data_IF_902298466288
#
_entry.id   IF_902298466288
#
_cell.length_a   1.000
_cell.length_b   1.000
_cell.length_c   1.000
_cell.angle_alpha   90.00
_cell.angle_beta   90.00
_cell.angle_gamma   90.00
#
_symmetry.space_group_name_H-M   'P 1'
#
loop_
_entity.id
_entity.type
_entity.pdbx_description
1 polymer ?
#
# COMPACT_ATOMS: atom_id res chain seq x y z
N UNK A 1 -10.06 16.89 -41.26
CA UNK A 1 -8.75 17.03 -40.21
C UNK A 1 -9.88 16.86 -38.52
N UNK A 2 -9.75 15.35 -38.56
CA UNK A 2 -10.39 15.39 -36.99
C UNK A 2 -8.81 15.30 -35.99
N UNK A 3 -8.91 15.97 -35.13
CA UNK A 3 -7.59 15.89 -33.83
C UNK A 3 -7.56 14.71 -33.18
N UNK A 4 -6.30 14.38 -32.87
CA UNK A 4 -6.25 13.27 -31.92
C UNK A 4 -6.99 13.48 -30.68
N UNK A 5 -7.64 12.42 -30.22
CA UNK A 5 -8.21 12.19 -28.93
C UNK A 5 -7.08 12.20 -27.89
N UNK A 6 -6.97 13.36 -27.47
CA UNK A 6 -6.13 13.69 -25.89
C UNK A 6 -7.13 13.08 -25.28
N UNK A 7 -6.55 11.61 -24.69
CA UNK A 7 -7.23 10.68 -23.57
C UNK A 7 -6.72 11.40 -21.85
N UNK A 8 -7.30 12.89 -21.86
CA UNK A 8 -6.94 13.19 -19.95
C UNK A 8 -6.68 11.59 -19.41
N UNK A 9 -5.53 11.52 -18.62
CA UNK A 9 -5.38 10.82 -17.89
C UNK A 9 -6.67 10.44 -16.38
N UNK A 10 -7.49 9.74 -16.44
CA UNK A 10 -8.44 9.74 -15.44
C UNK A 10 -7.78 9.36 -13.96
N UNK A 11 -7.93 10.16 -13.21
CA UNK A 11 -7.19 10.22 -11.69
C UNK A 11 -8.03 9.58 -10.35
N UNK A 12 -9.55 9.60 -10.86
CA UNK A 12 -10.27 9.19 -10.11
C UNK A 12 -11.60 8.17 -10.63
N UNK A 13 -11.75 6.51 -10.11
CA UNK A 13 -13.13 5.92 -10.55
C UNK A 13 -14.33 6.64 -9.86
N UNK A 14 -14.96 7.18 -9.49
CA UNK A 14 -15.81 7.29 -8.47
C UNK A 14 -17.47 6.44 -8.83
N UNK A 15 -17.71 5.39 -7.47
CA UNK A 15 -19.14 4.66 -7.49
C UNK A 15 -19.91 4.87 -6.51
N UNK A 16 -21.19 4.52 -6.55
CA UNK A 16 -21.72 4.73 -5.63
C UNK A 16 -21.54 3.08 -5.17
N UNK A 17 -21.89 2.88 -3.71
CA UNK A 17 -21.76 1.73 -2.89
C UNK A 17 -22.98 0.74 -3.05
N UNK A 18 -24.00 1.36 -3.78
CA UNK A 18 -25.25 0.54 -3.28
C UNK A 18 -25.97 1.24 -4.89
N UNK A 19 -25.72 1.97 -5.82
CA UNK A 19 -26.46 2.08 -6.88
C UNK A 19 -25.65 1.44 -8.00
N UNK A 20 -23.85 1.00 -7.92
CA UNK A 20 -23.18 0.94 -8.84
C UNK A 20 -23.10 -0.98 -9.33
N UNK A 21 -22.75 -1.41 -10.08
CA UNK A 21 -22.36 -2.85 -10.31
C UNK A 21 -20.73 -3.06 -9.76
N UNK A 22 -20.51 -3.91 -9.36
CA UNK A 22 -18.89 -3.52 -8.85
C UNK A 22 -18.08 -5.35 -9.33
N UNK A 23 -17.18 -4.67 -10.03
CA UNK A 23 -16.29 -6.01 -10.13
C UNK A 23 -15.48 -6.84 -9.25
N UNK A 24 -14.86 -8.23 -9.15
CA UNK A 24 -13.53 -8.44 -8.27
C UNK A 24 -12.87 -7.49 -7.79
N UNK A 25 -12.60 -6.79 -8.68
CA UNK A 25 -11.10 -6.05 -8.74
C UNK A 25 -11.60 -4.61 -7.93
N UNK A 26 -12.59 -4.36 -8.09
CA UNK A 26 -13.30 -3.08 -7.41
C UNK A 26 -13.17 -3.42 -6.18
N UNK A 27 -13.95 -4.41 -5.83
CA UNK A 27 -14.31 -4.84 -4.02
C UNK A 27 -13.42 -5.13 -3.68
N UNK A 28 -12.18 -5.70 -4.18
CA UNK A 28 -10.72 -6.02 -3.75
C UNK A 28 -9.53 -4.55 -3.11
N UNK A 29 -9.96 -3.87 -4.17
CA UNK A 29 -9.64 -2.35 -4.10
C UNK A 29 -10.09 -1.72 -2.92
N UNK A 30 -11.06 -2.15 -2.54
CA UNK A 30 -11.85 -1.43 -1.25
C UNK A 30 -11.12 -1.90 -0.11
N UNK A 31 -11.41 -3.31 -0.28
CA UNK A 31 -10.86 -3.86 1.16
C UNK A 31 -9.12 -3.90 1.39
N UNK A 32 -8.44 -3.99 0.38
CA UNK A 32 -6.74 -4.06 0.48
C UNK A 32 -6.48 -2.53 0.58
N UNK A 33 -7.87 -1.72 0.64
CA UNK A 33 -7.47 -0.16 0.04
C UNK A 33 -7.57 0.57 1.28
N UNK A 34 -8.73 1.51 1.72
CA UNK A 34 -9.02 2.24 2.93
C UNK A 34 -9.07 3.34 2.73
N UNK A 35 -9.73 4.44 3.34
CA UNK A 35 -9.48 5.71 3.46
C UNK A 35 -7.85 5.46 4.55
N UNK A 36 -7.77 5.01 6.07
CA UNK A 36 -6.90 4.95 6.86
C UNK A 36 -5.03 5.09 5.87
N UNK A 37 -5.31 3.52 5.05
CA UNK A 37 -4.31 3.54 4.21
C UNK A 37 -3.82 4.67 3.40
N UNK A 38 -4.36 5.32 2.68
CA UNK A 38 -4.45 6.80 2.08
C UNK A 38 -4.08 7.59 2.56
N UNK A 39 -4.33 8.03 3.84
CA UNK A 39 -4.15 9.09 4.68
C UNK A 39 -2.73 8.67 5.45
N UNK A 40 -2.31 7.26 5.80
CA UNK A 40 -0.98 7.65 6.19
C UNK A 40 0.09 7.47 5.11
N UNK A 41 -0.30 7.03 3.93
CA UNK A 41 0.49 7.18 2.43
C UNK A 41 0.72 8.69 2.51
N UNK A 42 -0.27 9.74 2.33
CA UNK A 42 -0.38 10.81 2.09
C UNK A 42 0.91 11.92 3.24
N UNK A 43 0.87 11.46 4.13
CA UNK A 43 1.19 11.74 5.54
C UNK A 43 2.52 11.39 4.99
N UNK A 44 3.02 10.60 5.33
CA UNK A 44 4.66 10.37 4.71
C UNK A 44 5.15 11.26 3.62
N UNK A 45 4.02 11.80 2.51
CA UNK A 45 4.60 11.78 1.55
C UNK A 45 4.24 13.53 1.37
N UNK A 46 4.00 14.16 3.02
CA UNK A 46 4.16 15.45 2.54
C UNK A 46 2.75 16.00 2.09
N UNK A 47 1.81 15.24 1.85
CA UNK A 47 0.57 15.64 1.01
C UNK A 47 -0.53 15.85 1.65
N UNK A 48 -0.40 15.74 3.34
CA UNK A 48 -1.44 15.66 4.10
C UNK A 48 -2.26 16.97 3.74
N UNK A 49 -4.01 16.96 3.63
CA UNK A 49 -4.82 18.37 3.98
C UNK A 49 -4.97 18.64 5.55
N UNK A 50 -3.57 18.91 6.32
CA UNK A 50 -3.64 19.27 7.62
C UNK A 50 -2.28 20.64 7.51
N UNK A 51 -2.91 21.07 8.18
CA UNK A 51 -1.51 22.21 8.45
C UNK A 51 -1.65 23.33 7.45
N UNK A 52 -0.52 24.17 7.23
CA UNK A 52 -0.52 25.24 6.57
C UNK A 52 -0.52 24.89 4.97
N UNK A 53 -0.37 24.08 4.11
CA UNK A 53 -0.32 23.93 2.61
C UNK A 53 -1.58 22.61 2.54
N UNK A 54 -2.62 22.58 3.14
CA UNK A 54 -4.08 21.86 3.40
C UNK A 54 -4.85 22.19 1.87
N UNK A 55 -4.73 23.43 1.71
CA UNK A 55 -5.58 24.09 0.55
C UNK A 55 -4.85 23.83 -0.86
N UNK A 56 -3.25 23.59 -0.71
CA UNK A 56 -2.47 23.41 -1.83
C UNK A 56 -2.63 22.16 -2.06
N UNK A 57 -2.75 21.08 -1.23
CA UNK A 57 -2.68 19.51 -1.02
C UNK A 57 -3.87 19.23 -1.42
N UNK A 58 -4.97 19.97 -1.15
CA UNK A 58 -6.57 19.36 -1.32
C UNK A 58 -6.70 19.47 -2.97
N UNK A 59 -5.93 20.35 -3.87
CA UNK A 59 -6.14 20.85 -5.33
C UNK A 59 -5.62 19.46 -5.95
N UNK A 60 -3.96 19.45 -4.99
CA UNK A 60 -2.95 18.70 -6.21
C UNK A 60 -2.57 16.69 -5.68
N UNK A 61 -2.74 16.90 -4.65
CA UNK A 61 -1.90 15.89 -3.92
C UNK A 61 -2.67 14.79 -4.88
N UNK A 62 -3.40 14.47 -5.60
CA UNK A 62 -4.09 13.64 -6.78
C UNK A 62 -3.59 13.45 -7.63
N UNK A 63 -2.41 14.46 -8.35
CA UNK A 63 -2.15 14.76 -9.58
C UNK A 63 -0.18 14.40 -9.31
N UNK A 64 0.26 14.11 -7.94
CA UNK A 64 1.60 14.18 -8.04
C UNK A 64 2.03 12.84 -8.06
N UNK A 65 3.07 12.73 -8.68
CA UNK A 65 3.75 11.15 -8.73
C UNK A 65 3.44 10.03 -7.43
N UNK A 66 3.45 10.60 -6.41
CA UNK A 66 3.34 9.88 -5.31
C UNK A 66 1.93 9.67 -5.09
N UNK A 67 1.07 10.22 -5.69
CA UNK A 67 -0.42 9.23 -5.84
C UNK A 67 -0.69 8.72 -7.07
N UNK A 68 0.01 8.61 -7.87
CA UNK A 68 0.30 8.32 -9.12
C UNK A 68 0.77 6.66 -8.88
N UNK A 69 1.93 6.92 -8.22
CA UNK A 69 2.75 5.63 -7.49
C UNK A 69 1.71 4.82 -6.90
N UNK A 70 0.83 5.44 -5.75
CA UNK A 70 0.18 4.59 -5.15
C UNK A 70 -1.19 3.66 -5.50
N UNK A 71 -1.11 4.47 -6.67
CA UNK A 71 -2.26 4.25 -7.65
C UNK A 71 -2.26 2.45 -8.32
N UNK A 72 -0.67 2.92 -9.17
CA UNK A 72 -0.31 1.98 -9.88
C UNK A 72 0.18 0.33 -8.66
N UNK A 73 0.21 0.78 -7.81
CA UNK A 73 0.89 -0.04 -6.56
C UNK A 73 -0.32 -1.13 -5.64
N UNK A 74 -1.42 -0.16 -6.24
CA UNK A 74 -2.66 -0.87 -5.51
C UNK A 74 -3.82 -1.79 -6.76
N UNK A 75 -3.54 -1.37 -7.88
CA UNK A 75 -3.74 -1.78 -8.93
C UNK A 75 -3.55 -3.50 -9.30
N UNK A 76 -1.81 -2.76 -9.23
CA UNK A 76 -0.77 -4.36 -9.31
C UNK A 76 -1.35 -5.50 -8.29
N UNK A 77 -1.62 -5.07 -7.00
CA UNK A 77 -1.49 -5.92 -6.12
C UNK A 77 -2.78 -6.33 -5.97
N UNK A 78 -3.82 -5.90 -6.32
CA UNK A 78 -4.97 -6.50 -6.67
C UNK A 78 -5.53 -6.91 -7.73
N UNK A 79 -4.89 -6.69 -8.93
CA UNK A 79 -4.43 -7.66 -10.06
C UNK A 79 -4.36 -8.82 -9.37
N UNK A 80 -3.12 -9.03 -8.45
CA UNK A 80 -2.06 -10.59 -8.35
C UNK A 80 -3.18 -10.98 -7.01
N UNK A 81 -4.08 -10.29 -6.70
CA UNK A 81 -5.19 -10.94 -5.83
C UNK A 81 -6.20 -11.66 -6.75
N UNK A 82 -6.81 -10.88 -7.64
CA UNK A 82 -8.01 -11.29 -8.58
C UNK A 82 -7.68 -12.92 -9.04
N UNK A 83 -6.65 -12.77 -9.38
CA UNK A 83 -5.97 -14.43 -10.37
C UNK A 83 -5.89 -14.92 -9.44
N UNK A 84 -5.85 -15.00 -7.74
CA UNK A 84 -5.90 -15.86 -6.84
C UNK A 84 -7.35 -16.74 -6.60
N UNK A 85 -7.31 -18.23 -7.27
CA UNK A 85 -8.70 -18.51 -6.96
C UNK A 85 -9.12 -18.73 -5.51
N UNK A 86 -8.61 -18.38 -4.67
CA UNK A 86 -8.74 -18.67 -3.32
C UNK A 86 -9.69 -17.29 -2.77
N UNK A 87 -10.25 -17.55 -1.79
CA UNK A 87 -11.00 -16.61 -0.93
C UNK A 87 -10.39 -15.81 -0.02
N UNK A 88 -10.26 -14.64 0.06
CA UNK A 88 -10.10 -13.63 0.00
C UNK A 88 -9.85 -13.96 2.21
N UNK A 89 -8.88 -13.89 2.42
CA UNK A 89 -8.33 -14.20 3.72
C UNK A 89 -8.03 -12.62 4.43
N UNK A 90 -8.37 -11.55 4.45
CA UNK A 90 -8.28 -10.37 4.91
C UNK A 90 -6.02 -10.00 4.88
N UNK A 91 -6.31 -8.50 4.59
CA UNK A 91 -5.26 -8.01 4.33
C UNK A 91 -3.58 -8.28 5.40
N UNK A 92 -4.70 -8.23 6.62
CA UNK A 92 -3.19 -8.71 7.94
C UNK A 92 -2.88 -10.46 7.24
N UNK A 93 -3.77 -11.28 6.45
CA UNK A 93 -3.13 -12.17 6.23
C UNK A 93 -1.97 -12.68 5.20
N UNK A 94 -2.71 -11.76 4.35
CA UNK A 94 -1.35 -10.97 3.24
C UNK A 94 0.15 -10.61 4.17
N UNK A 95 -0.07 -10.29 4.80
CA UNK A 95 1.37 -9.64 5.85
C UNK A 95 1.84 -10.32 6.87
N UNK A 96 1.44 -11.95 7.14
CA UNK A 96 1.41 -12.54 8.12
C UNK A 96 2.98 -13.07 7.27
N UNK A 97 4.36 -12.77 7.55
CA UNK A 97 5.35 -12.95 8.20
C UNK A 97 5.16 -14.97 7.70
N UNK A 98 5.51 -15.57 6.27
CA UNK A 98 5.79 -16.66 5.91
C UNK A 98 7.33 -16.77 7.13
N UNK A 99 6.35 -18.01 8.20
CA UNK A 99 7.51 -18.67 8.91
C UNK A 99 8.98 -18.58 8.39
N UNK A 100 9.65 -17.91 8.87
CA UNK A 100 11.08 -17.96 8.54
C UNK A 100 11.70 -19.16 8.63
N UNK A 101 11.39 -20.09 7.38
CA UNK A 101 12.02 -21.68 6.92
C UNK A 101 13.55 -21.42 6.62
N UNK A 102 14.27 -20.93 7.08
CA UNK A 102 15.85 -21.11 7.03
C UNK A 102 16.51 -20.58 8.33
N UNK A 103 16.43 -21.02 9.56
CA UNK A 103 17.15 -21.19 11.11
C UNK A 103 18.07 -21.90 10.09
N UNK A 104 19.55 -21.26 9.79
CA UNK A 104 20.74 -22.14 10.23
C UNK A 104 21.22 -22.33 11.41
N UNK A 105 21.30 -23.63 11.84
CA UNK A 105 21.90 -23.82 13.15
C UNK A 105 23.68 -23.50 13.23
N UNK A 106 24.43 -22.05 13.41
CA UNK A 106 25.43 -22.12 13.41
C UNK A 106 25.75 -21.66 14.63
N UNK A 107 25.94 -23.25 15.68
CA UNK A 107 26.85 -23.52 16.88
C UNK A 107 27.77 -22.41 17.16
N UNK A 108 28.12 -21.61 17.84
CA UNK A 108 29.39 -21.07 18.24
C UNK A 108 29.50 -21.70 20.09
N UNK A 109 29.75 -22.05 20.61
CA UNK A 109 30.20 -22.71 21.34
C UNK A 109 31.01 -21.83 22.80
N UNK A 110 30.06 -21.69 24.12
CA UNK A 110 30.81 -21.32 25.27
C UNK A 110 32.10 -21.12 25.40
N UNK A 111 33.29 -20.15 25.62
CA UNK A 111 33.97 -20.74 26.24
C UNK A 111 33.97 -19.54 27.48
N UNK A 112 33.82 -19.60 28.62
CA UNK A 112 34.00 -18.85 29.84
C UNK A 112 35.60 -18.89 30.05
N UNK A 113 36.25 -18.15 30.45
CA UNK A 113 37.42 -17.38 31.45
C UNK A 113 37.64 -16.65 31.38
N UNK A 114 37.65 -15.98 33.20
CA UNK A 114 38.33 -15.36 34.15
C UNK A 114 37.88 -13.45 34.02
N UNK A 115 37.57 -13.71 35.44
CA UNK A 115 37.46 -11.84 36.47
C UNK A 115 38.81 -11.17 36.56
N UNK A 116 39.00 -10.30 37.40
CA UNK A 116 40.08 -9.60 37.99
C UNK A 116 40.11 -7.94 36.38
N UNK A 117 40.18 -6.59 37.02
CA UNK A 117 39.95 -6.52 38.83
C UNK A 117 39.50 -5.24 38.56
N UNK A 118 38.88 -4.57 39.99
CA UNK A 118 38.57 -3.58 39.89
C UNK A 118 40.13 -2.94 40.66
N UNK A 119 40.19 -1.28 40.53
CA UNK A 119 40.36 -0.31 41.43
C UNK A 119 40.32 0.96 40.74
#
# INVERSE_FOLDING_TARGET
HRLPHVSFPQFSKVRSVTMDHWNKEQVLSMLEGGNEQLRVFFQRHELAIEGKAAAENLRKRYWTKAAKFYQRGMQAHVSGLADKQNVWRGRQASRSPKAATHASPVLRSNMAVNQIAAV
#
